data_IF_638560533480
#
_entry.id   IF_638560533480
#
_cell.length_a   1.000
_cell.length_b   1.000
_cell.length_c   1.000
_cell.angle_alpha   90.00
_cell.angle_beta   90.00
_cell.angle_gamma   90.00
#
_symmetry.space_group_name_H-M   'P 1'
#
loop_
_entity.id
_entity.type
_entity.pdbx_description
1 polymer ?
#
# COMPACT_ATOMS: atom_id res chain seq x y z
N UNK A 1 15.87 -39.82 40.67
CA UNK A 1 14.99 -38.86 40.59
C UNK A 1 15.24 -37.93 40.10
N UNK A 2 14.73 -36.80 38.91
CA UNK A 2 15.16 -36.11 38.31
C UNK A 2 13.91 -34.88 38.81
N UNK A 3 15.25 -33.90 39.39
CA UNK A 3 15.16 -32.89 39.91
C UNK A 3 14.39 -31.97 38.87
N UNK A 4 13.38 -31.35 39.02
CA UNK A 4 11.97 -30.68 37.63
C UNK A 4 13.02 -29.05 38.66
N UNK A 5 13.51 -28.29 37.89
CA UNK A 5 14.10 -26.69 38.09
C UNK A 5 13.04 -26.06 37.47
N UNK A 6 12.05 -25.86 38.93
CA UNK A 6 11.16 -24.61 38.69
C UNK A 6 11.64 -23.43 38.54
N UNK A 7 11.18 -22.68 37.59
CA UNK A 7 11.37 -21.42 37.31
C UNK A 7 11.37 -20.83 38.46
N UNK A 8 12.02 -19.19 38.40
CA UNK A 8 11.72 -18.66 39.43
C UNK A 8 10.78 -17.63 38.95
N UNK A 9 9.91 -16.66 39.62
CA UNK A 9 9.04 -15.35 39.22
C UNK A 9 9.91 -13.97 38.75
N UNK A 10 11.51 -13.99 39.62
CA UNK A 10 12.02 -12.64 39.21
C UNK A 10 12.35 -13.15 37.84
N UNK A 11 12.75 -14.22 37.33
CA UNK A 11 13.32 -14.46 35.96
C UNK A 11 11.99 -14.88 34.88
N UNK A 12 11.43 -14.77 35.30
CA UNK A 12 9.70 -14.14 33.99
C UNK A 12 9.96 -12.90 34.26
N UNK A 13 9.77 -12.06 35.55
CA UNK A 13 9.73 -10.55 35.67
C UNK A 13 10.61 -10.43 34.36
N UNK A 14 11.42 -10.13 34.92
CA UNK A 14 12.89 -9.82 34.15
C UNK A 14 12.87 -9.91 32.63
N UNK A 15 12.29 -11.29 31.87
CA UNK A 15 12.01 -11.69 30.63
C UNK A 15 10.65 -10.84 29.82
N UNK A 16 9.46 -10.43 30.60
CA UNK A 16 8.69 -9.53 30.03
C UNK A 16 9.42 -8.46 30.23
N UNK A 17 9.85 -8.05 31.22
CA UNK A 17 10.14 -6.19 31.24
C UNK A 17 10.93 -6.30 29.62
N UNK A 18 12.04 -6.72 29.69
CA UNK A 18 12.95 -6.93 28.31
C UNK A 18 11.75 -7.14 26.85
N UNK A 19 10.81 -7.80 27.01
CA UNK A 19 10.15 -7.80 25.96
C UNK A 19 8.79 -7.30 25.41
N UNK A 20 8.55 -6.20 26.85
CA UNK A 20 8.15 -4.85 27.10
C UNK A 20 8.90 -3.95 26.29
N UNK A 21 9.92 -3.79 26.86
CA UNK A 21 11.06 -2.74 25.85
C UNK A 21 11.35 -2.99 24.48
N UNK A 22 11.42 -3.63 24.39
CA UNK A 22 11.62 -4.21 22.89
C UNK A 22 10.47 -4.11 21.76
N UNK A 23 9.31 -4.54 22.61
CA UNK A 23 7.55 -3.95 22.12
C UNK A 23 7.42 -2.83 22.05
N UNK A 24 7.64 -1.46 22.63
CA UNK A 24 7.67 -0.54 23.24
C UNK A 24 8.47 0.19 21.51
N UNK A 25 9.74 -0.34 21.05
CA UNK A 25 10.20 0.70 20.14
C UNK A 25 9.72 -0.17 18.67
N UNK A 26 9.48 -1.58 19.08
CA UNK A 26 9.46 -2.28 17.70
C UNK A 26 8.21 -1.98 16.92
N UNK A 27 6.54 -1.52 17.94
CA UNK A 27 5.56 -1.62 17.37
C UNK A 27 5.20 -0.17 16.42
N UNK A 28 5.45 1.02 17.17
CA UNK A 28 5.64 2.08 16.52
C UNK A 28 6.46 1.94 14.95
N UNK A 29 7.45 1.53 15.24
CA UNK A 29 7.95 1.62 13.41
C UNK A 29 7.66 0.51 12.45
N UNK A 30 7.09 -0.44 12.76
CA UNK A 30 6.19 -1.57 12.04
C UNK A 30 5.03 -0.58 11.66
N UNK A 31 4.09 0.34 12.42
CA UNK A 31 3.17 1.09 11.72
C UNK A 31 3.36 2.39 10.88
N UNK A 32 4.70 2.53 11.12
CA UNK A 32 4.95 3.77 9.69
C UNK A 32 5.48 3.03 8.68
N UNK A 33 6.13 1.96 8.81
CA UNK A 33 6.45 1.33 7.70
C UNK A 33 5.46 0.67 6.89
N UNK A 34 4.66 -0.02 7.43
CA UNK A 34 3.50 -0.53 7.13
C UNK A 34 2.48 0.53 6.25
N UNK A 35 2.30 2.06 6.61
CA UNK A 35 1.84 3.05 6.54
C UNK A 35 2.25 3.86 5.05
N UNK A 36 4.31 3.72 4.96
CA UNK A 36 5.18 4.46 4.26
C UNK A 36 4.72 3.38 2.90
N UNK A 37 4.80 1.87 3.12
CA UNK A 37 3.94 1.05 2.17
C UNK A 37 3.12 1.08 1.31
N UNK A 38 1.92 1.50 2.32
CA UNK A 38 0.44 1.48 1.26
C UNK A 38 1.16 3.25 0.49
N UNK A 39 1.70 4.06 1.43
CA UNK A 39 1.77 5.29 0.21
C UNK A 39 2.40 4.86 -0.89
N UNK A 40 3.23 4.80 -0.77
CA UNK A 40 3.92 4.00 -1.88
C UNK A 40 3.86 2.99 -3.20
N UNK A 41 2.59 2.27 -2.64
CA UNK A 41 1.89 1.42 -3.46
C UNK A 41 0.72 1.97 -3.85
N UNK A 42 0.15 3.80 -3.36
CA UNK A 42 -1.00 4.07 -3.73
C UNK A 42 -0.08 5.34 -4.89
N UNK A 43 1.21 5.18 -4.77
CA UNK A 43 1.71 6.26 -5.50
C UNK A 43 2.42 5.35 -7.09
N UNK A 44 2.92 3.98 -6.66
CA UNK A 44 2.66 3.10 -8.15
C UNK A 44 1.81 2.84 -8.51
N UNK A 45 0.42 3.00 -8.05
CA UNK A 45 -0.72 2.40 -8.81
C UNK A 45 -1.19 3.63 -9.78
N UNK A 46 -1.08 4.94 -9.06
CA UNK A 46 -1.13 6.26 -9.90
C UNK A 46 -0.45 6.30 -11.54
N UNK A 47 1.05 5.86 -11.17
CA UNK A 47 2.03 5.69 -12.45
C UNK A 47 1.43 4.59 -13.15
N UNK A 48 0.93 3.42 -13.16
CA UNK A 48 0.48 2.42 -13.39
C UNK A 48 -0.48 2.61 -14.27
N UNK A 49 -1.74 3.59 -14.03
CA UNK A 49 -2.63 4.32 -14.35
C UNK A 49 -2.47 5.21 -15.82
N UNK A 50 -1.43 5.89 -15.14
CA UNK A 50 -1.04 6.97 -16.07
C UNK A 50 -0.28 6.02 -17.49
N UNK A 51 0.33 5.13 -17.20
CA UNK A 51 1.20 4.52 -18.18
C UNK A 51 0.18 4.08 -18.73
N UNK A 52 -0.72 3.39 -18.44
CA UNK A 52 -1.88 2.72 -19.41
C UNK A 52 -3.37 4.22 -19.89
N UNK A 53 -3.33 5.13 -19.27
CA UNK A 53 -3.99 6.36 -20.21
C UNK A 53 -2.96 6.71 -20.99
N UNK A 54 -1.73 6.83 -20.88
CA UNK A 54 -0.72 7.05 -22.44
C UNK A 54 -0.99 5.77 -23.72
N UNK A 55 -0.89 4.88 -22.85
CA UNK A 55 -0.96 3.26 -23.74
C UNK A 55 -2.40 3.64 -24.66
N UNK A 56 -3.50 4.22 -24.35
CA UNK A 56 -4.84 4.71 -24.65
C UNK A 56 -4.78 5.34 -25.44
N UNK A 57 -4.05 6.82 -25.50
CA UNK A 57 -3.98 7.60 -26.32
C UNK A 57 -2.99 7.03 -27.81
N UNK A 58 -2.04 6.01 -27.27
CA UNK A 58 -1.46 5.70 -28.53
C UNK A 58 -2.12 4.79 -29.80
N UNK A 59 -3.07 3.86 -28.68
CA UNK A 59 -3.87 3.16 -29.55
C UNK A 59 -5.07 4.05 -30.18
N UNK A 60 -5.71 4.90 -29.93
CA UNK A 60 -7.19 4.74 -29.90
C UNK A 60 -7.38 6.86 -30.98
N UNK A 61 -5.61 6.88 -30.50
CA UNK A 61 -5.37 8.88 -31.04
C UNK A 61 -6.72 9.24 -30.14
N UNK A 62 -6.84 9.51 -29.10
CA UNK A 62 -7.81 10.16 -28.20
C UNK A 62 -7.30 9.78 -26.73
N UNK A 63 -7.42 11.03 -26.16
CA UNK A 63 -7.23 10.85 -24.40
C UNK A 63 -8.75 10.33 -24.15
N UNK A 64 -8.52 9.57 -23.59
CA UNK A 64 -9.95 8.97 -22.07
C UNK A 64 -10.44 10.15 -21.66
N UNK A 65 -11.75 9.97 -22.12
CA UNK A 65 -12.91 11.48 -21.52
C UNK A 65 -13.32 10.68 -20.25
N UNK A 66 -12.58 9.87 -19.81
CA UNK A 66 -12.70 9.47 -17.98
C UNK A 66 -12.05 8.27 -17.61
N UNK A 67 -11.55 7.75 -16.72
CA UNK A 67 -10.74 6.81 -16.28
C UNK A 67 -11.06 5.59 -16.51
N UNK A 68 -12.78 5.32 -16.36
CA UNK A 68 -13.39 4.11 -16.86
C UNK A 68 -12.95 3.29 -18.21
N UNK A 69 -12.95 3.92 -18.94
CA UNK A 69 -12.41 3.66 -20.27
C UNK A 69 -11.33 3.08 -20.98
N UNK A 70 -10.19 3.21 -19.68
CA UNK A 70 -9.16 2.41 -19.83
C UNK A 70 -8.96 1.56 -18.39
N UNK A 71 -9.65 1.31 -17.28
CA UNK A 71 -9.89 0.68 -16.35
C UNK A 71 -10.70 -0.46 -16.69
N UNK A 72 -12.11 -0.62 -17.05
CA UNK A 72 -12.63 -1.20 -17.33
C UNK A 72 -12.30 -2.12 -18.62
N UNK A 73 -11.09 -1.96 -19.78
CA UNK A 73 -10.94 -2.42 -20.68
C UNK A 73 -10.19 -3.56 -20.36
N UNK A 74 -10.29 -4.70 -20.54
CA UNK A 74 -8.88 -5.34 -19.86
C UNK A 74 -7.88 -5.95 -21.35
N UNK A 75 -7.51 -5.09 -22.28
CA UNK A 75 -6.54 -4.63 -22.81
C UNK A 75 -5.57 -3.72 -22.28
N UNK A 76 -6.03 -2.87 -21.18
CA UNK A 76 -5.21 -1.93 -20.66
C UNK A 76 -4.87 -2.44 -18.90
N UNK A 77 -5.59 -3.18 -18.64
CA UNK A 77 -6.00 -4.15 -17.40
C UNK A 77 -6.26 -5.87 -17.25
N UNK A 78 -5.84 -6.32 -17.61
CA UNK A 78 -5.76 -7.78 -17.49
C UNK A 78 -6.31 -8.80 -16.55
N UNK A 79 -5.34 -8.05 -15.43
CA UNK A 79 -5.22 -8.58 -14.06
C UNK A 79 -6.16 -7.61 -13.24
N UNK A 80 -6.38 -6.76 -13.80
CA UNK A 80 -7.67 -6.08 -12.78
C UNK A 80 -7.00 -4.83 -12.63
N UNK A 81 -8.02 -3.65 -12.53
CA UNK A 81 -7.55 -2.31 -11.62
C UNK A 81 -6.71 -2.19 -10.83
N UNK A 82 -5.44 -1.36 -10.17
CA UNK A 82 -5.29 -1.05 -9.03
C UNK A 82 -6.29 -0.36 -8.22
N UNK A 83 -6.26 -0.54 -6.97
CA UNK A 83 -6.87 -0.05 -5.83
C UNK A 83 -6.11 1.03 -4.92
N UNK A 84 -6.42 1.92 -4.57
CA UNK A 84 -5.38 2.61 -3.07
C UNK A 84 -5.75 1.99 -2.25
N UNK A 85 -4.81 1.28 -1.35
CA UNK A 85 -4.50 0.77 -0.28
C UNK A 85 -5.45 1.84 0.67
N UNK A 86 -5.72 2.95 0.63
CA UNK A 86 -6.66 3.73 1.94
C UNK A 86 -7.89 3.78 1.30
N UNK A 87 -8.17 3.07 0.43
CA UNK A 87 -9.57 2.83 0.27
C UNK A 87 -10.39 4.23 -0.83
N UNK A 88 -9.16 5.32 -1.15
CA UNK A 88 -9.62 6.48 -1.65
C UNK A 88 -9.71 6.14 -3.24
N UNK A 89 -10.85 6.57 -4.18
CA UNK A 89 -10.80 6.82 -5.59
C UNK A 89 -9.95 7.49 -6.13
N UNK A 90 -8.77 6.98 -7.14
CA UNK A 90 -8.27 7.82 -8.58
C UNK A 90 -8.93 8.77 -8.76
N UNK A 91 -8.44 10.28 -8.81
CA UNK A 91 -9.03 11.02 -9.50
C UNK A 91 -8.42 11.68 -10.77
N UNK A 92 -9.61 10.93 -12.08
CA UNK A 92 -8.75 12.04 -13.37
C UNK A 92 -9.34 13.17 -13.73
N UNK A 93 -7.61 13.88 -14.30
CA UNK A 93 -8.31 14.92 -14.90
C UNK A 93 -8.15 15.01 -16.30
N UNK A 94 -9.45 15.48 -16.48
CA UNK A 94 -9.53 15.56 -18.27
C UNK A 94 -8.78 17.01 -18.65
N UNK A 95 -8.64 18.11 -18.34
CA UNK A 95 -7.46 18.88 -18.28
C UNK A 95 -6.19 18.23 -18.73
N UNK A 96 -5.35 17.68 -17.61
CA UNK A 96 -4.37 16.86 -18.01
C UNK A 96 -4.08 15.64 -18.18
N UNK A 97 -5.10 15.64 -18.73
CA UNK A 97 -5.39 13.98 -18.79
C UNK A 97 -4.21 12.83 -18.17
N UNK A 98 -4.20 13.07 -17.45
CA UNK A 98 -3.72 12.51 -15.70
C UNK A 98 -4.46 12.29 -14.67
N UNK A 99 -4.04 11.30 -14.11
CA UNK A 99 -4.67 10.50 -12.54
C UNK A 99 -3.81 11.23 -11.53
N UNK A 100 -4.40 12.61 -10.83
CA UNK A 100 -3.73 13.18 -9.65
C UNK A 100 -2.71 12.36 -8.73
N UNK A 101 -2.00 12.62 -8.18
CA UNK A 101 -1.71 12.06 -7.17
C UNK A 101 -2.42 12.30 -5.75
N UNK A 102 -2.23 11.23 -5.45
CA UNK A 102 -2.80 11.35 -3.97
C UNK A 102 -2.01 11.26 -2.87
N UNK A 103 -2.39 12.22 -1.99
CA UNK A 103 -1.52 12.48 -0.42
C UNK A 103 -2.24 12.02 0.53
N UNK A 104 -1.91 11.05 1.57
CA UNK A 104 -2.25 10.43 2.76
C UNK A 104 -1.95 10.76 3.83
#
# INVERSE_FOLDING_TARGET
MHSKKAFTLVELLVVVMILGALAAIAVPRMISGATNAKIRACETNVDLLNSQIELYYANENKWPSRLNLVTTDPNYFPDGVPTCPFGTKYQYSTTTHRVAPHTH
#
